data_IF_789092656419
#
_entry.id   IF_789092656419
#
_cell.length_a   1.000
_cell.length_b   1.000
_cell.length_c   1.000
_cell.angle_alpha   90.00
_cell.angle_beta   90.00
_cell.angle_gamma   90.00
#
_symmetry.space_group_name_H-M   'P 1'
#
loop_
_entity.id
_entity.type
_entity.pdbx_description
1 polymer ?
#
# COMPACT_ATOMS: atom_id res chain seq x y z
N UNK A 1 -52.12 3.36 5.77
CA UNK A 1 -51.58 3.33 3.91
C UNK A 1 -51.56 2.38 3.92
N UNK A 2 -51.82 2.01 2.58
CA UNK A 2 -51.96 0.38 2.08
C UNK A 2 -51.19 -0.70 2.78
N UNK A 3 -51.38 -2.17 2.76
CA UNK A 3 -50.10 -2.84 2.98
C UNK A 3 -49.25 -3.08 2.00
N UNK A 4 -47.98 -2.25 2.45
CA UNK A 4 -46.99 -3.13 1.25
C UNK A 4 -45.95 -4.47 1.77
N UNK A 5 -45.59 -4.98 0.87
CA UNK A 5 -44.79 -6.47 0.54
C UNK A 5 -43.40 -5.80 1.37
N UNK A 6 -42.51 -6.47 1.60
CA UNK A 6 -40.68 -6.47 1.65
C UNK A 6 -39.81 -6.92 0.50
N UNK A 7 -39.49 -5.77 0.31
CA UNK A 7 -38.26 -6.07 -0.84
C UNK A 7 -37.19 -6.73 0.34
N UNK A 8 -36.80 -7.91 0.09
CA UNK A 8 -35.56 -8.82 0.43
C UNK A 8 -34.15 -8.65 0.19
N UNK A 9 -33.17 -7.95 0.88
CA UNK A 9 -31.76 -8.31 0.27
C UNK A 9 -30.41 -8.80 0.95
N UNK A 10 -30.17 -10.19 0.41
CA UNK A 10 -28.29 -10.43 1.29
C UNK A 10 -27.75 -9.68 1.36
N UNK A 11 -27.27 -9.88 2.43
CA UNK A 11 -26.09 -8.87 2.86
C UNK A 11 -25.49 -9.94 3.24
N UNK A 12 -23.95 -9.79 2.33
CA UNK A 12 -22.13 -10.71 2.39
C UNK A 12 -21.28 -9.72 3.55
N UNK A 13 -20.79 -10.80 3.74
CA UNK A 13 -19.44 -10.11 4.58
C UNK A 13 -18.58 -9.02 3.98
N UNK A 14 -17.72 -7.81 4.69
CA UNK A 14 -17.16 -7.40 3.64
C UNK A 14 -15.89 -7.82 4.15
N UNK A 15 -14.73 -7.51 3.30
CA UNK A 15 -13.59 -8.22 3.26
C UNK A 15 -12.58 -7.82 4.78
N UNK A 16 -12.74 -7.29 5.53
CA UNK A 16 -12.12 -6.64 6.60
C UNK A 16 -12.96 -7.33 8.05
N UNK A 17 -13.93 -7.63 7.85
CA UNK A 17 -14.56 -8.07 8.98
C UNK A 17 -13.80 -9.94 9.27
N UNK A 18 -12.58 -9.94 8.88
CA UNK A 18 -11.82 -11.53 9.13
C UNK A 18 -11.29 -11.31 10.26
N UNK A 19 -11.02 -9.74 11.20
CA UNK A 19 -10.28 -9.83 11.94
C UNK A 19 -10.86 -10.68 13.30
N UNK A 20 -9.54 -11.45 13.74
CA UNK A 20 -9.14 -12.18 14.94
C UNK A 20 -10.25 -13.53 14.95
N UNK A 21 -11.68 -13.53 14.73
CA UNK A 21 -12.93 -14.33 14.94
C UNK A 21 -13.04 -15.18 14.19
N UNK A 22 -12.59 -16.41 14.54
CA UNK A 22 -13.17 -17.40 13.64
C UNK A 22 -14.80 -17.92 13.07
N UNK A 23 -15.09 -16.54 12.57
CA UNK A 23 -16.84 -16.41 12.30
C UNK A 23 -16.86 -15.32 11.37
N UNK A 24 -18.11 -15.33 10.56
CA UNK A 24 -18.25 -14.15 10.10
C UNK A 24 -19.77 -13.80 10.11
N UNK A 25 -20.28 -12.92 10.14
CA UNK A 25 -21.66 -12.15 9.60
C UNK A 25 -21.95 -12.23 8.48
N UNK A 26 -23.09 -12.72 8.00
CA UNK A 26 -23.91 -12.78 6.89
C UNK A 26 -25.57 -12.14 7.61
N UNK A 27 -26.46 -11.46 6.77
CA UNK A 27 -27.26 -10.82 6.63
C UNK A 27 -28.29 -10.77 6.00
N UNK A 28 -29.45 -10.48 6.34
CA UNK A 28 -30.53 -9.88 5.02
C UNK A 28 -31.30 -8.72 5.75
N UNK A 29 -31.51 -7.55 4.78
CA UNK A 29 -32.26 -6.43 4.61
C UNK A 29 -34.07 -6.49 4.25
N UNK A 30 -34.85 -6.58 5.06
CA UNK A 30 -36.27 -6.34 4.75
C UNK A 30 -36.86 -5.07 4.77
N UNK A 31 -36.69 -4.11 3.07
CA UNK A 31 -37.15 -2.78 3.18
C UNK A 31 -38.42 -2.67 2.41
N UNK A 32 -39.12 -1.55 2.93
CA UNK A 32 -40.67 -1.15 1.77
C UNK A 32 -41.38 -1.90 2.37
N UNK A 33 -41.57 -2.26 3.50
CA UNK A 33 -42.93 -2.91 4.53
C UNK A 33 -43.84 -2.36 5.37
N UNK A 34 -44.98 -2.61 5.28
CA UNK A 34 -46.04 -2.24 5.88
C UNK A 34 -46.97 -2.34 6.25
N UNK A 35 -47.56 -2.75 7.79
CA UNK A 35 -46.98 -2.35 8.61
C UNK A 35 -46.26 -3.06 9.07
N UNK A 36 -44.89 -2.75 9.93
CA UNK A 36 -44.34 -3.97 10.80
C UNK A 36 -45.10 -4.64 11.85
N UNK A 37 -45.17 -5.85 12.14
CA UNK A 37 -43.21 -6.39 11.62
C UNK A 37 -43.20 -7.37 10.92
N UNK A 38 -42.04 -7.56 10.30
CA UNK A 38 -41.60 -8.78 9.56
C UNK A 38 -41.32 -9.82 10.41
N UNK A 39 -41.01 -11.34 10.05
CA UNK A 39 -40.81 -12.08 10.38
C UNK A 39 -39.37 -12.65 9.90
N UNK A 40 -38.04 -12.86 10.33
CA UNK A 40 -37.58 -13.81 9.84
C UNK A 40 -36.71 -14.85 10.48
N UNK A 41 -36.71 -16.28 9.85
CA UNK A 41 -36.15 -16.93 9.93
C UNK A 41 -35.04 -17.51 8.94
N UNK A 42 -33.89 -18.23 9.65
CA UNK A 42 -32.83 -18.44 8.61
C UNK A 42 -33.01 -20.40 8.28
N UNK A 43 -32.58 -20.38 7.41
CA UNK A 43 -32.64 -22.05 6.64
C UNK A 43 -34.03 -22.95 7.09
N UNK A 44 -35.59 -22.08 6.88
CA UNK A 44 -36.50 -22.45 7.47
C UNK A 44 -36.51 -22.62 8.84
N UNK A 45 -35.50 -22.02 9.87
CA UNK A 45 -35.94 -22.39 11.09
C UNK A 45 -34.98 -23.62 11.53
N UNK A 46 -33.96 -24.56 10.76
CA UNK A 46 -32.84 -25.03 11.05
C UNK A 46 -32.05 -24.44 11.96
N UNK A 47 -31.66 -23.17 11.49
CA UNK A 47 -30.60 -22.06 12.05
C UNK A 47 -31.14 -21.76 13.40
N UNK A 48 -31.40 -21.55 14.82
CA UNK A 48 -31.48 -21.08 15.64
C UNK A 48 -30.47 -20.22 16.72
N UNK A 49 -29.27 -20.59 16.51
CA UNK A 49 -27.99 -19.85 17.13
C UNK A 49 -27.43 -18.93 16.18
N UNK A 50 -26.69 -17.78 16.65
CA UNK A 50 -25.59 -16.65 16.15
C UNK A 50 -26.80 -15.60 15.38
N UNK A 51 -27.98 -15.76 15.61
CA UNK A 51 -29.09 -15.01 14.76
C UNK A 51 -29.90 -13.61 15.76
N UNK A 52 -29.57 -12.25 15.12
CA UNK A 52 -29.62 -11.35 15.66
C UNK A 52 -30.65 -10.41 15.04
N UNK A 53 -31.69 -10.26 15.29
CA UNK A 53 -32.71 -9.65 14.65
C UNK A 53 -32.91 -7.76 15.47
N UNK A 54 -33.11 -7.16 14.17
CA UNK A 54 -32.77 -5.77 14.70
C UNK A 54 -34.06 -5.44 14.43
N UNK A 55 -34.35 -4.40 15.06
CA UNK A 55 -35.73 -3.57 15.01
C UNK A 55 -36.44 -2.91 13.79
N UNK A 56 -37.26 -3.32 13.29
CA UNK A 56 -37.84 -2.38 12.49
C UNK A 56 -38.04 -0.79 12.39
N UNK A 57 -37.48 0.14 11.23
CA UNK A 57 -37.05 1.27 11.78
C UNK A 57 -37.92 2.25 10.35
N UNK A 58 -38.68 2.92 10.95
CA UNK A 58 -39.32 4.39 9.98
C UNK A 58 -38.64 4.65 9.34
N UNK A 59 -38.47 4.46 7.79
CA UNK A 59 -37.47 5.05 6.66
C UNK A 59 -39.11 6.53 6.90
N UNK A 60 -37.80 7.70 6.15
CA UNK A 60 -38.40 8.58 5.39
C UNK A 60 -39.37 8.57 4.59
N UNK A 61 -39.51 7.22 3.74
CA UNK A 61 -40.02 7.28 2.56
C UNK A 61 -41.62 6.44 3.19
N UNK A 62 -41.84 6.57 4.57
CA UNK A 62 -42.83 6.65 5.09
C UNK A 62 -43.04 4.71 5.20
N UNK A 63 -42.60 3.91 4.94
CA UNK A 63 -42.35 2.56 5.23
C UNK A 63 -41.36 2.06 5.92
N UNK A 64 -41.50 0.79 6.54
CA UNK A 64 -40.42 0.18 7.60
C UNK A 64 -39.32 -0.55 6.31
N UNK A 65 -38.27 -0.73 7.12
CA UNK A 65 -37.25 -1.67 6.99
C UNK A 65 -36.40 -2.30 8.59
N UNK A 66 -36.25 -3.68 8.24
CA UNK A 66 -35.39 -4.35 9.18
C UNK A 66 -34.27 -5.04 8.73
N UNK A 67 -33.17 -5.33 9.70
CA UNK A 67 -32.38 -6.56 9.29
C UNK A 67 -32.29 -7.74 10.32
N UNK A 68 -31.73 -8.65 9.76
CA UNK A 68 -31.59 -9.94 10.71
C UNK A 68 -30.00 -10.39 10.17
N UNK A 69 -29.21 -10.70 11.05
CA UNK A 69 -27.89 -10.89 10.90
C UNK A 69 -28.00 -12.29 11.64
N UNK A 70 -26.86 -13.58 10.71
CA UNK A 70 -26.23 -14.28 11.40
C UNK A 70 -24.75 -14.44 11.15
N UNK A 71 -24.41 -15.04 12.87
CA UNK A 71 -23.09 -14.52 12.69
C UNK A 71 -22.40 -16.74 12.74
N UNK A 72 -21.73 -16.79 12.00
CA UNK A 72 -21.56 -18.60 12.06
C UNK A 72 -19.79 -18.96 11.33
N UNK A 73 -19.76 -20.24 11.96
CA UNK A 73 -18.29 -20.48 12.12
C UNK A 73 -17.47 -20.15 10.45
N UNK A 74 -16.56 -19.98 10.50
CA UNK A 74 -16.03 -19.60 8.97
C UNK A 74 -15.81 -20.86 8.08
N UNK A 75 -15.52 -22.00 8.86
CA UNK A 75 -15.45 -23.57 8.37
C UNK A 75 -16.84 -23.68 7.25
N UNK A 76 -17.68 -23.69 8.28
CA UNK A 76 -19.47 -23.51 8.11
C UNK A 76 -19.89 -22.82 6.53
N UNK A 77 -19.24 -21.36 6.42
CA UNK A 77 -19.29 -20.50 5.53
C UNK A 77 -18.55 -20.96 4.02
N UNK A 78 -17.63 -22.15 4.04
CA UNK A 78 -17.46 -22.71 2.96
C UNK A 78 -18.08 -23.74 2.22
N UNK A 79 -18.60 -24.55 3.22
CA UNK A 79 -18.68 -25.73 3.05
C UNK A 79 -20.58 -25.91 2.83
N UNK A 80 -21.31 -24.65 3.53
CA UNK A 80 -22.71 -25.25 3.78
C UNK A 80 -23.68 -23.75 2.83
N UNK A 81 -24.47 -23.81 3.06
CA UNK A 81 -25.47 -22.71 2.11
C UNK A 81 -26.34 -21.70 3.16
N UNK A 82 -26.41 -21.06 3.10
CA UNK A 82 -27.16 -20.24 4.19
C UNK A 82 -28.38 -19.14 3.32
N UNK A 83 -29.82 -19.06 3.62
CA UNK A 83 -31.03 -18.65 3.42
C UNK A 83 -31.28 -18.12 4.39
N UNK A 84 -31.99 -16.65 4.14
CA UNK A 84 -32.76 -16.28 5.03
C UNK A 84 -34.21 -16.09 4.24
N UNK A 85 -35.45 -16.81 5.62
CA UNK A 85 -37.43 -16.44 4.98
C UNK A 85 -38.02 -15.07 5.83
N UNK A 86 -38.39 -14.81 5.00
CA UNK A 86 -39.07 -13.56 5.37
C UNK A 86 -39.95 -13.55 5.21
N UNK A 87 -40.87 -13.81 6.39
CA UNK A 87 -42.45 -13.95 6.48
C UNK A 87 -43.16 -11.96 6.69
N UNK A 88 -43.95 -12.05 5.73
CA UNK A 88 -44.88 -10.63 6.12
C UNK A 88 -46.15 -10.99 5.86
N UNK A 89 -47.15 -11.28 7.50
CA UNK A 89 -47.87 -11.53 7.59
C UNK A 89 -48.95 -10.75 6.89
N UNK A 90 -49.45 -9.47 7.19
CA UNK A 90 -50.30 -8.60 6.84
C UNK A 90 -50.18 -8.61 5.31
N UNK A 91 -49.41 -8.58 4.67
CA UNK A 91 -49.87 -9.29 3.05
C UNK A 91 -49.40 -10.68 2.63
N UNK A 92 -49.56 -11.37 3.30
CA UNK A 92 -49.31 -13.07 3.29
C UNK A 92 -47.96 -13.28 2.27
N UNK A 93 -46.84 -12.34 2.46
CA UNK A 93 -45.79 -12.47 1.80
C UNK A 93 -44.79 -13.50 2.07
N UNK A 94 -44.62 -14.15 1.52
CA UNK A 94 -43.24 -15.24 1.86
C UNK A 94 -42.05 -15.05 1.28
N UNK A 95 -40.60 -14.39 1.20
CA UNK A 95 -39.68 -14.20 0.60
C UNK A 95 -38.25 -15.04 0.72
N UNK A 96 -37.84 -15.73 0.19
CA UNK A 96 -36.68 -16.77 0.16
C UNK A 96 -35.64 -15.78 -0.07
N UNK A 97 -34.49 -15.26 0.51
CA UNK A 97 -33.33 -14.99 -0.56
C UNK A 97 -32.22 -16.30 0.30
N UNK A 98 -31.19 -16.92 -0.87
CA UNK A 98 -30.13 -17.37 -0.63
C UNK A 98 -29.11 -16.45 -0.43
N UNK A 99 -28.23 -16.64 0.55
CA UNK A 99 -27.12 -15.42 0.38
C UNK A 99 -25.59 -15.84 -0.59
N UNK A 100 -25.67 -15.20 -1.66
CA UNK A 100 -25.07 -16.07 -2.49
C UNK A 100 -23.71 -16.06 -2.14
N UNK A 101 -22.97 -17.22 -2.29
CA UNK A 101 -21.99 -17.80 -2.98
C UNK A 101 -21.04 -17.61 -2.05
N UNK A 102 -19.96 -19.06 -1.75
CA UNK A 102 -18.80 -19.69 -0.83
C UNK A 102 -17.69 -18.65 -1.74
N UNK A 103 -17.66 -18.76 -2.60
CA UNK A 103 -16.48 -17.72 -2.87
C UNK A 103 -16.53 -16.29 -2.85
N UNK A 104 -15.73 -16.00 -1.64
CA UNK A 104 -15.28 -14.66 -1.87
C UNK A 104 -14.70 -14.38 -3.43
N UNK A 105 -14.95 -13.05 -4.08
CA UNK A 105 -14.81 -12.54 -4.99
C UNK A 105 -12.94 -12.80 -5.26
N UNK A 106 -12.70 -13.27 -6.06
CA UNK A 106 -10.86 -13.66 -6.40
C UNK A 106 -10.15 -12.31 -6.17
N UNK A 107 -10.59 -11.23 -5.13
CA UNK A 107 -9.99 -10.13 -5.22
C UNK A 107 -10.09 -9.62 -3.60
N UNK A 108 -10.62 -10.80 -2.69
CA UNK A 108 -10.37 -11.27 -1.34
C UNK A 108 -9.57 -12.19 -1.11
N UNK A 109 -8.62 -12.26 -2.21
CA UNK A 109 -6.98 -13.71 -1.69
C UNK A 109 -6.07 -12.35 -0.96
N UNK A 110 -6.40 -13.05 0.53
CA UNK A 110 -5.69 -12.30 1.52
C UNK A 110 -4.33 -13.07 1.53
N UNK A 111 -4.09 -13.13 0.25
CA UNK A 111 -2.58 -13.45 -0.13
C UNK A 111 -1.89 -12.24 0.28
N UNK A 112 -0.84 -11.83 1.60
CA UNK A 112 -0.43 -10.86 1.19
C UNK A 112 0.61 -10.24 0.44
N UNK A 113 1.02 -9.21 -0.46
CA UNK A 113 2.06 -9.03 -1.10
C UNK A 113 2.83 -8.76 -0.96
N UNK A 114 4.43 -9.87 -1.04
CA UNK A 114 5.46 -10.07 -0.58
C UNK A 114 6.37 -9.31 -1.85
N UNK A 115 7.38 -8.06 -1.40
CA UNK A 115 7.92 -7.26 -2.42
C UNK A 115 9.65 -7.16 -1.69
N UNK A 116 10.58 -7.97 -2.49
CA UNK A 116 11.52 -7.60 -2.12
C UNK A 116 12.16 -6.49 -2.92
N UNK A 117 13.10 -5.61 -2.55
CA UNK A 117 13.39 -4.30 -2.93
C UNK A 117 14.69 -3.97 -2.76
N UNK A 118 15.46 -3.22 -4.10
CA UNK A 118 16.57 -3.26 -3.79
C UNK A 118 17.34 -2.01 -2.80
N UNK A 119 18.72 -2.07 -2.38
CA UNK A 119 19.05 -0.84 -1.71
C UNK A 119 18.86 0.69 -2.04
N UNK A 120 18.29 1.31 -1.84
CA UNK A 120 18.19 2.51 -2.34
C UNK A 120 19.45 3.09 -2.24
N UNK A 121 19.71 4.06 -3.44
CA UNK A 121 21.03 4.57 -4.30
C UNK A 121 21.34 5.62 -3.56
N UNK A 122 20.47 6.18 -1.76
CA UNK A 122 20.95 6.83 -1.25
C UNK A 122 22.24 5.94 0.15
N UNK A 123 21.21 4.92 0.20
CA UNK A 123 22.06 3.96 1.56
C UNK A 123 23.45 3.03 0.41
N UNK A 124 23.27 3.16 -0.90
CA UNK A 124 23.99 2.68 -1.02
C UNK A 124 25.80 3.02 -1.49
N UNK A 125 24.86 4.32 -1.89
CA UNK A 125 26.11 5.28 -3.12
C UNK A 125 26.53 6.45 -2.28
N UNK A 126 25.61 7.10 -1.28
CA UNK A 126 26.26 8.27 -0.73
C UNK A 126 26.52 7.18 0.89
N UNK A 127 25.68 7.36 1.74
CA UNK A 127 25.62 6.13 3.14
C UNK A 127 26.99 5.44 2.44
N UNK A 128 26.82 4.60 1.52
CA UNK A 128 27.72 2.78 1.89
C UNK A 128 27.12 2.02 3.17
N UNK A 129 26.08 2.24 2.97
CA UNK A 129 25.24 1.53 4.51
C UNK A 129 24.32 0.47 3.52
N UNK A 130 24.35 -0.43 1.84
CA UNK A 130 23.03 -0.75 1.60
C UNK A 130 22.41 -2.11 2.60
N UNK A 131 20.98 -1.60 2.10
CA UNK A 131 19.93 -2.51 2.90
C UNK A 131 18.86 -3.09 1.50
N UNK A 132 18.59 -4.14 2.28
CA UNK A 132 17.40 -4.76 1.20
C UNK A 132 16.54 -4.98 2.34
N UNK A 133 15.70 -4.61 1.60
CA UNK A 133 14.10 -4.67 1.91
C UNK A 133 13.31 -5.48 1.52
N UNK A 134 12.27 -6.14 2.64
CA UNK A 134 11.19 -7.02 1.96
C UNK A 134 9.76 -6.40 2.82
N UNK A 135 9.14 -6.01 1.69
CA UNK A 135 8.03 -5.14 2.44
C UNK A 135 6.63 -6.23 2.04
N UNK A 136 6.08 -6.54 3.08
CA UNK A 136 4.97 -8.01 3.31
C UNK A 136 3.85 -6.82 3.75
N UNK A 137 2.94 -6.76 2.47
CA UNK A 137 1.56 -5.93 2.63
C UNK A 137 0.06 -6.66 2.52
N UNK A 138 -0.72 -6.21 2.96
CA UNK A 138 -2.17 -6.57 3.14
C UNK A 138 -2.22 -7.45 4.03
N UNK A 139 -1.59 -7.98 4.62
CA UNK A 139 -1.87 -8.75 5.56
C UNK A 139 -3.05 -8.92 6.61
N UNK A 140 -4.27 -9.68 7.18
CA UNK A 140 -5.24 -9.76 7.79
C UNK A 140 -4.37 -9.26 9.04
N UNK A 141 -3.53 -10.19 9.77
CA UNK A 141 -2.48 -9.89 11.40
C UNK A 141 -1.50 -10.11 10.63
N UNK A 142 -0.13 -9.37 11.61
CA UNK A 142 0.95 -9.15 11.39
C UNK A 142 1.57 -10.91 12.62
N UNK A 143 0.45 -11.43 13.57
CA UNK A 143 0.53 -12.19 15.11
C UNK A 143 1.39 -13.72 14.00
N UNK A 144 2.45 -13.92 14.76
CA UNK A 144 2.77 -15.42 14.18
C UNK A 144 4.00 -15.21 12.61
N UNK A 145 3.93 -14.11 12.29
CA UNK A 145 4.95 -13.52 11.17
C UNK A 145 6.26 -14.43 11.78
N UNK A 146 6.65 -15.05 10.31
CA UNK A 146 7.87 -14.69 10.73
C UNK A 146 8.73 -14.71 9.15
N UNK A 147 9.58 -13.94 9.31
CA UNK A 147 10.75 -13.68 8.37
C UNK A 147 11.68 -14.26 8.29
N UNK A 148 12.73 -14.60 7.98
CA UNK A 148 13.84 -15.79 7.17
C UNK A 148 14.49 -15.12 6.17
N UNK A 149 15.68 -14.77 6.48
CA UNK A 149 16.38 -14.58 5.14
C UNK A 149 17.94 -15.12 4.59
N UNK A 150 17.84 -16.05 3.46
CA UNK A 150 18.70 -16.50 3.35
C UNK A 150 19.46 -15.44 1.89
N UNK A 151 20.63 -15.69 1.95
CA UNK A 151 22.03 -15.57 0.68
C UNK A 151 22.60 -16.45 -0.58
N UNK A 152 22.43 -16.36 -1.03
CA UNK A 152 23.21 -17.50 -2.02
C UNK A 152 24.86 -17.51 -2.18
N UNK A 153 25.45 -16.63 -1.07
CA UNK A 153 26.79 -16.83 -0.95
C UNK A 153 27.31 -16.95 0.28
N UNK A 154 26.10 -17.32 0.95
CA UNK A 154 25.97 -18.06 2.48
C UNK A 154 26.50 -17.49 3.80
N UNK A 155 27.10 -15.95 3.14
CA UNK A 155 27.37 -14.92 4.55
C UNK A 155 26.41 -15.00 5.85
N UNK A 156 27.05 -14.76 6.80
CA UNK A 156 25.93 -14.24 8.10
C UNK A 156 25.08 -13.55 7.73
N UNK A 157 23.15 -13.46 7.94
CA UNK A 157 22.57 -12.59 7.68
C UNK A 157 22.28 -11.54 8.96
N UNK A 158 22.07 -10.91 8.58
CA UNK A 158 21.93 -9.70 9.90
C UNK A 158 20.56 -8.87 9.29
N UNK A 159 19.63 -9.21 10.24
CA UNK A 159 18.05 -8.48 10.19
C UNK A 159 17.21 -8.13 10.80
N UNK A 160 16.47 -7.21 10.65
CA UNK A 160 15.89 -6.58 11.59
C UNK A 160 14.36 -6.17 11.13
N UNK A 161 12.86 -6.63 11.85
CA UNK A 161 11.59 -6.30 11.59
C UNK A 161 11.24 -4.97 11.94
N UNK A 162 10.18 -4.40 11.06
CA UNK A 162 9.33 -2.99 11.56
C UNK A 162 8.57 -3.94 12.40
N UNK A 163 8.21 -2.72 13.53
CA UNK A 163 6.81 -2.77 14.15
C UNK A 163 5.93 -2.87 12.49
N UNK A 164 4.96 -4.10 12.87
CA UNK A 164 3.72 -3.92 12.43
C UNK A 164 2.99 -2.25 12.28
N UNK A 165 2.86 -2.07 10.82
CA UNK A 165 2.10 -0.97 10.55
C UNK A 165 0.55 -1.25 9.82
N UNK A 166 -0.15 -0.83 10.62
CA UNK A 166 -1.79 -0.64 10.31
C UNK A 166 -2.13 0.64 9.02
N UNK A 167 -2.35 -0.29 8.03
CA UNK A 167 -2.72 0.74 7.00
C UNK A 167 -4.42 1.03 7.05
N UNK A 168 -4.81 1.95 6.08
CA UNK A 168 -6.32 2.73 6.33
C UNK A 168 -7.19 1.71 5.43
N UNK A 169 -7.04 0.77 4.78
CA UNK A 169 -8.09 -0.33 4.40
C UNK A 169 -8.01 -1.57 5.85
N UNK A 170 -7.25 -1.17 6.92
CA UNK A 170 -7.22 -2.09 8.16
C UNK A 170 -6.13 -2.97 7.76
N UNK A 171 -5.38 -3.16 6.85
CA UNK A 171 -4.35 -4.50 6.95
C UNK A 171 -3.19 -3.68 7.29
N UNK A 172 -2.26 -4.86 7.73
CA UNK A 172 -1.11 -4.68 8.65
C UNK A 172 0.39 -4.79 7.19
N UNK A 173 0.77 -4.01 7.51
CA UNK A 173 2.56 -4.15 6.88
C UNK A 173 3.35 -4.39 7.41
N UNK A 174 4.37 -4.74 7.20
CA UNK A 174 5.66 -4.98 8.14
C UNK A 174 6.89 -5.21 7.00
N UNK A 175 7.99 -4.63 7.85
CA UNK A 175 8.96 -4.70 6.64
C UNK A 175 10.30 -5.64 7.09
N UNK A 176 10.71 -5.80 6.52
CA UNK A 176 11.91 -6.97 6.71
C UNK A 176 13.25 -6.20 6.46
N UNK A 177 14.41 -5.60 6.94
CA UNK A 177 15.08 -5.23 6.85
C UNK A 177 16.55 -5.64 6.75
N UNK A 178 17.07 -6.09 5.54
CA UNK A 178 18.46 -7.09 5.57
C UNK A 178 19.36 -6.06 5.69
N UNK A 179 20.51 -5.85 6.52
CA UNK A 179 22.01 -4.78 6.19
C UNK A 179 23.21 -6.10 5.84
N UNK A 180 23.09 -5.86 4.90
CA UNK A 180 24.61 -6.13 3.31
C UNK A 180 26.24 -5.06 3.31
N UNK A 181 27.00 -5.33 3.30
CA UNK A 181 27.89 -4.74 3.05
C UNK A 181 28.02 -4.28 1.82
N UNK A 182 28.98 -2.99 1.66
CA UNK A 182 28.89 -2.06 0.00
C UNK A 182 29.12 -3.23 -1.07
N UNK A 183 30.10 -4.29 -0.59
CA UNK A 183 30.57 -5.27 -1.56
C UNK A 183 29.83 -5.97 -1.74
N UNK A 184 29.03 -6.53 -1.35
CA UNK A 184 27.38 -7.81 -1.35
C UNK A 184 26.68 -7.25 -2.42
N UNK A 185 26.41 -6.44 -2.92
CA UNK A 185 25.53 -6.03 -3.69
C UNK A 185 25.84 -6.09 -4.84
N UNK A 186 26.26 -7.37 -5.50
CA UNK A 186 26.80 -7.57 -6.73
C UNK A 186 25.66 -8.51 -7.74
N UNK A 187 25.66 -8.50 -9.31
CA UNK A 187 24.78 -9.46 -10.01
C UNK A 187 24.43 -10.67 -9.54
N UNK A 188 25.73 -11.39 -9.27
CA UNK A 188 26.05 -12.82 -8.92
C UNK A 188 25.32 -13.22 -7.35
N UNK A 189 24.87 -12.28 -6.63
CA UNK A 189 24.68 -12.46 -4.83
C UNK A 189 22.97 -12.32 -5.21
N UNK A 190 22.19 -13.27 -4.47
CA UNK A 190 21.27 -13.21 -4.71
C UNK A 190 20.30 -13.17 -2.88
N UNK A 191 19.90 -12.30 -2.54
CA UNK A 191 18.66 -12.07 -1.32
C UNK A 191 17.65 -12.64 -1.34
N UNK A 192 16.98 -14.03 -0.89
CA UNK A 192 15.73 -14.17 -0.20
C UNK A 192 15.05 -13.75 0.54
N UNK A 193 13.70 -13.73 0.29
CA UNK A 193 13.09 -13.58 1.86
C UNK A 193 12.18 -14.36 1.93
N UNK A 194 11.89 -15.07 2.56
CA UNK A 194 10.79 -16.33 2.88
C UNK A 194 10.10 -15.73 4.28
N UNK A 195 8.84 -15.65 3.75
CA UNK A 195 7.84 -15.62 4.83
C UNK A 195 7.34 -16.97 5.33
N UNK A 196 6.60 -17.19 6.86
CA UNK A 196 6.04 -17.81 7.10
C UNK A 196 4.68 -17.27 8.05
N UNK A 197 3.94 -17.75 7.73
CA UNK A 197 2.43 -16.81 8.50
C UNK A 197 1.39 -18.12 9.28
N UNK A 198 0.64 -18.69 10.02
CA UNK A 198 -0.54 -19.21 10.34
C UNK A 198 -1.62 -19.19 9.27
N UNK A 199 -1.59 -17.36 8.41
CA UNK A 199 -2.87 -17.91 7.42
C UNK A 199 -2.36 -18.39 6.28
N UNK A 200 -0.91 -18.56 6.09
CA UNK A 200 -0.72 -19.33 4.57
C UNK A 200 -0.56 -20.39 4.42
N UNK A 201 -1.31 -20.87 3.14
CA UNK A 201 -1.14 -22.23 3.42
C UNK A 201 0.44 -23.05 2.67
N UNK A 202 1.22 -22.18 2.09
CA UNK A 202 2.72 -22.65 2.31
C UNK A 202 3.54 -21.49 2.79
N UNK A 203 4.74 -21.42 2.34
CA UNK A 203 5.48 -20.49 3.00
C UNK A 203 5.69 -19.17 1.44
N UNK A 204 5.92 -18.35 1.44
CA UNK A 204 6.42 -17.51 0.26
C UNK A 204 7.67 -17.13 0.15
N UNK A 205 8.74 -17.20 -0.42
CA UNK A 205 9.73 -16.73 -1.39
C UNK A 205 9.79 -15.93 -1.90
N UNK A 206 10.66 -14.58 -2.02
CA UNK A 206 11.16 -13.52 -2.81
C UNK A 206 12.18 -13.47 -2.81
N UNK A 207 12.68 -13.39 -4.09
CA UNK A 207 14.10 -13.11 -4.12
C UNK A 207 14.57 -11.57 -4.64
N UNK A 208 15.38 -11.03 -4.34
CA UNK A 208 16.05 -10.11 -5.52
C UNK A 208 18.11 -10.42 -5.81
N UNK A 209 18.12 -10.25 -6.82
CA UNK A 209 19.67 -9.50 -7.11
C UNK A 209 19.85 -8.42 -8.39
N UNK A 210 21.10 -7.91 -7.68
CA UNK A 210 21.27 -6.83 -9.01
C UNK A 210 20.99 -7.32 -10.45
N UNK A 211 20.41 -6.35 -11.11
CA UNK A 211 20.73 -6.89 -12.44
C UNK A 211 21.84 -6.90 -13.06
N UNK A 212 21.92 -7.78 -14.08
CA UNK A 212 23.37 -7.86 -14.80
C UNK A 212 24.05 -6.70 -15.68
N UNK A 213 23.48 -6.00 -16.03
CA UNK A 213 23.44 -4.76 -16.78
C UNK A 213 23.68 -5.16 -17.90
N UNK A 214 23.14 -6.36 -18.68
CA UNK A 214 23.10 -6.52 -20.18
C UNK A 214 21.92 -6.06 -20.62
N UNK A 215 22.28 -4.82 -20.86
CA UNK A 215 20.84 -4.05 -22.08
C UNK A 215 20.40 -2.65 -21.00
N UNK A 216 20.38 -0.93 -21.09
CA UNK A 216 19.79 -0.19 -21.15
C UNK A 216 19.60 0.63 -19.60
N UNK A 217 20.91 0.35 -18.91
CA UNK A 217 21.43 1.54 -17.87
C UNK A 217 21.40 3.00 -18.61
N UNK A 218 20.62 3.90 -18.21
CA UNK A 218 20.97 5.38 -18.82
C UNK A 218 21.20 6.44 -17.77
N UNK A 219 22.73 7.40 -18.34
CA UNK A 219 22.97 7.96 -17.07
C UNK A 219 22.14 9.63 -16.59
N UNK A 220 21.38 10.04 -15.54
CA UNK A 220 21.04 11.13 -15.74
C UNK A 220 21.83 12.43 -16.27
N UNK A 221 20.76 13.40 -16.86
CA UNK A 221 21.68 14.21 -17.27
C UNK A 221 21.36 15.27 -16.20
N UNK A 222 21.76 16.62 -15.88
CA UNK A 222 21.65 17.24 -15.16
C UNK A 222 21.55 18.57 -15.59
N UNK A 223 20.36 19.22 -14.90
CA UNK A 223 20.14 20.36 -15.13
C UNK A 223 20.01 21.98 -14.31
N UNK A 224 20.74 22.45 -14.04
CA UNK A 224 20.37 23.30 -12.74
C UNK A 224 20.19 25.03 -13.37
N UNK A 225 18.57 25.25 -12.79
CA UNK A 225 18.25 26.82 -13.49
C UNK A 225 18.29 27.34 -12.25
N UNK A 226 18.85 28.35 -12.96
CA UNK A 226 18.80 29.55 -11.52
C UNK A 226 17.46 29.96 -10.87
N UNK A 227 17.17 30.89 -9.54
CA UNK A 227 16.31 31.74 -9.77
C UNK A 227 15.69 32.92 -10.67
N UNK A 228 14.52 32.66 -11.03
CA UNK A 228 13.85 33.94 -11.77
C UNK A 228 14.41 34.88 -11.56
N UNK A 229 14.40 35.88 -12.77
CA UNK A 229 14.31 37.85 -12.31
C UNK A 229 13.45 37.97 -11.57
N UNK A 230 11.87 37.77 -11.76
CA UNK A 230 10.85 38.09 -10.91
C UNK A 230 11.06 37.33 -9.50
N UNK A 231 11.76 36.17 -9.20
CA UNK A 231 11.55 35.62 -7.88
C UNK A 231 12.64 36.79 -6.84
N UNK A 232 13.37 37.11 -7.87
CA UNK A 232 14.31 38.00 -7.16
C UNK A 232 13.82 39.06 -6.36
N UNK A 233 12.74 39.57 -6.62
CA UNK A 233 12.19 40.69 -5.54
C UNK A 233 11.70 40.05 -4.38
N UNK A 234 11.29 38.75 -4.13
CA UNK A 234 11.26 38.18 -2.84
C UNK A 234 12.67 38.02 -1.72
N UNK A 235 12.49 37.66 -0.65
CA UNK A 235 13.66 37.52 0.44
C UNK A 235 13.92 36.06 0.33
N UNK A 236 12.99 35.13 0.08
CA UNK A 236 13.38 33.62 -0.34
C UNK A 236 13.73 33.29 -2.40
N UNK A 237 14.11 32.67 -2.38
CA UNK A 237 14.60 32.38 -4.17
C UNK A 237 14.48 30.97 -4.30
N UNK A 238 14.29 30.22 -5.29
CA UNK A 238 14.20 29.06 -5.70
C UNK A 238 15.42 28.47 -7.22
N UNK A 239 16.02 27.49 -6.37
CA UNK A 239 17.29 26.95 -7.52
C UNK A 239 16.21 25.11 -8.01
N UNK A 240 15.88 25.44 -9.26
CA UNK A 240 15.79 24.16 -9.99
C UNK A 240 16.80 23.28 -10.61
N UNK A 241 16.54 21.88 -10.12
CA UNK A 241 17.62 20.96 -10.46
C UNK A 241 16.92 19.99 -11.43
N UNK A 242 16.89 19.67 -12.84
CA UNK A 242 16.02 18.97 -13.38
C UNK A 242 17.04 17.84 -14.16
N UNK A 243 16.53 16.53 -13.76
CA UNK A 243 17.55 15.45 -14.01
C UNK A 243 16.41 14.36 -15.26
N UNK A 244 16.79 13.96 -15.88
CA UNK A 244 16.13 13.73 -17.04
C UNK A 244 17.20 12.45 -17.40
N UNK A 245 16.96 11.67 -18.23
CA UNK A 245 16.84 10.47 -19.66
C UNK A 245 17.58 9.18 -18.75
N UNK A 246 17.26 9.37 -17.43
CA UNK A 246 18.11 8.21 -16.87
C UNK A 246 17.39 7.22 -16.56
N UNK A 247 17.78 5.79 -16.37
CA UNK A 247 17.38 4.35 -16.12
C UNK A 247 18.14 3.66 -15.69
N UNK A 248 17.73 3.01 -14.24
CA UNK A 248 16.44 2.47 -13.90
C UNK A 248 15.59 3.56 -13.26
N UNK A 249 14.65 3.60 -12.87
CA UNK A 249 13.82 4.99 -11.80
C UNK A 249 14.48 5.45 -10.70
N UNK A 250 15.18 4.39 -10.03
CA UNK A 250 15.82 4.65 -8.50
C UNK A 250 16.81 5.51 -8.22
N UNK A 251 16.66 6.80 -8.06
CA UNK A 251 17.66 8.09 -8.02
C UNK A 251 17.50 8.32 -6.95
N UNK A 252 18.69 9.10 -6.14
CA UNK A 252 18.75 9.90 -4.91
C UNK A 252 19.23 11.39 -5.27
N UNK A 253 18.73 12.40 -5.03
CA UNK A 253 18.85 13.50 -5.22
C UNK A 253 18.75 13.95 -4.06
N UNK A 254 20.53 15.19 -4.09
CA UNK A 254 20.28 16.47 -2.86
C UNK A 254 21.41 17.32 -3.12
N UNK A 255 21.45 17.79 -2.42
CA UNK A 255 22.34 19.43 -2.24
C UNK A 255 23.25 19.79 -1.40
N UNK A 256 23.71 20.44 -2.22
CA UNK A 256 24.82 21.34 -1.25
C UNK A 256 24.88 22.67 -1.60
N UNK A 257 25.31 23.42 -0.12
CA UNK A 257 25.72 25.08 -0.05
C UNK A 257 27.13 25.00 0.24
N UNK A 258 27.88 25.55 -0.73
CA UNK A 258 29.24 25.83 -0.44
C UNK A 258 30.14 24.48 0.09
N UNK A 259 29.78 22.93 -0.94
CA UNK A 259 30.11 21.80 -0.47
C UNK A 259 29.70 21.10 0.58
N UNK A 260 28.56 21.80 1.35
CA UNK A 260 28.56 21.33 2.79
C UNK A 260 26.73 20.71 2.34
N UNK A 261 26.45 19.61 2.81
CA UNK A 261 24.96 19.40 2.80
C UNK A 261 24.26 20.05 3.32
N UNK A 262 22.86 20.35 2.56
CA UNK A 262 21.55 20.61 3.05
C UNK A 262 20.64 19.46 3.75
N UNK A 263 20.04 20.10 4.32
CA UNK A 263 19.47 19.01 4.99
C UNK A 263 17.53 19.18 4.19
N UNK A 264 16.94 18.15 4.19
CA UNK A 264 15.97 17.45 3.53
C UNK A 264 14.70 18.29 3.37
N UNK A 265 14.75 19.36 4.35
CA UNK A 265 13.58 20.66 4.73
C UNK A 265 13.54 21.45 3.98
N UNK A 266 14.41 21.64 3.30
CA UNK A 266 14.92 22.92 2.30
C UNK A 266 14.76 22.29 1.25
N UNK A 267 14.67 21.62 0.41
CA UNK A 267 14.15 21.31 -0.66
C UNK A 267 13.05 19.89 -0.68
N UNK A 268 12.18 20.39 -1.98
CA UNK A 268 11.19 18.61 -2.38
C UNK A 268 12.01 18.73 -3.60
N UNK A 269 11.49 17.14 -3.83
CA UNK A 269 12.03 16.07 -4.56
C UNK A 269 11.18 15.60 -5.85
N UNK A 270 10.70 15.54 -6.61
CA UNK A 270 9.54 14.85 -7.13
C UNK A 270 9.55 12.97 -7.03
N UNK A 271 8.61 12.64 -7.56
CA UNK A 271 8.83 11.15 -7.54
C UNK A 271 9.09 11.10 -9.05
N UNK A 272 10.08 10.21 -9.86
CA UNK A 272 10.66 10.19 -10.89
C UNK A 272 9.44 9.83 -12.02
N UNK A 273 8.89 10.48 -12.66
CA UNK A 273 7.71 10.60 -14.11
C UNK A 273 8.57 9.79 -14.80
N UNK A 274 7.88 8.59 -16.06
CA UNK A 274 8.38 8.12 -17.28
C UNK A 274 7.99 8.77 -17.96
N UNK A 275 8.96 9.40 -18.89
CA UNK A 275 8.39 9.78 -20.34
C UNK A 275 8.97 8.69 -21.39
N UNK A 276 7.53 8.23 -21.46
CA UNK A 276 7.10 7.37 -22.60
C UNK A 276 7.94 6.84 -23.94
N UNK A 277 7.93 8.31 -24.21
CA UNK A 277 8.71 8.10 -25.97
C UNK A 277 10.17 8.22 -26.00
N UNK A 278 10.46 8.32 -24.83
CA UNK A 278 12.67 7.92 -24.79
C UNK A 278 12.63 6.73 -23.80
N UNK A 279 11.09 6.31 -23.33
CA UNK A 279 11.42 5.14 -22.51
C UNK A 279 12.40 5.38 -21.02
N UNK A 280 12.50 7.08 -20.59
CA UNK A 280 13.54 7.15 -19.46
C UNK A 280 12.69 7.81 -18.56
N UNK A 281 13.14 8.33 -17.24
CA UNK A 281 12.56 8.87 -16.13
C UNK A 281 13.40 10.36 -15.98
N UNK A 282 12.34 11.20 -15.60
CA UNK A 282 12.30 12.64 -15.07
C UNK A 282 11.78 12.64 -13.91
N UNK A 283 12.77 13.51 -13.06
CA UNK A 283 12.84 13.91 -12.15
C UNK A 283 12.71 15.53 -11.83
N UNK A 284 12.58 16.13 -10.77
CA UNK A 284 13.13 17.76 -10.81
C UNK A 284 13.41 18.05 -9.07
N UNK A 285 14.31 18.34 -8.47
CA UNK A 285 13.70 19.27 -7.24
C UNK A 285 14.36 20.70 -6.83
N UNK A 286 13.41 21.46 -6.28
CA UNK A 286 13.46 22.42 -6.00
C UNK A 286 14.26 22.60 -4.70
N UNK A 287 15.10 23.82 -4.42
CA UNK A 287 15.60 24.06 -3.27
C UNK A 287 15.83 25.48 -2.92
N UNK A 288 14.85 25.79 -1.82
CA UNK A 288 14.47 27.07 -1.29
C UNK A 288 15.41 27.65 -0.36
N UNK A 289 16.04 28.78 -0.91
CA UNK A 289 17.16 29.41 -0.18
C UNK A 289 16.82 31.23 0.31
N UNK A 290 17.73 31.53 1.27
CA UNK A 290 17.68 32.92 1.22
C UNK A 290 18.04 33.91 0.10
N UNK A 291 17.72 34.55 -0.59
CA UNK A 291 18.37 35.40 -1.72
C UNK A 291 19.42 36.15 -1.05
N UNK A 292 20.10 36.68 -0.28
CA UNK A 292 21.19 37.00 0.37
C UNK A 292 22.14 36.14 0.29
N UNK A 293 22.18 34.90 0.48
CA UNK A 293 22.75 33.82 0.06
C UNK A 293 23.37 33.76 -1.70
N UNK A 294 22.33 33.88 -2.17
CA UNK A 294 22.20 34.14 -3.68
C UNK A 294 23.51 35.42 -4.19
N UNK A 295 22.74 36.66 -3.59
CA UNK A 295 23.55 37.75 -3.62
C UNK A 295 24.92 37.64 -3.30
N UNK A 296 25.27 37.22 -2.34
CA UNK A 296 26.52 37.17 -1.99
C UNK A 296 27.19 35.61 -2.83
N UNK A 297 26.96 35.35 -3.86
CA UNK A 297 27.83 34.64 -4.63
C UNK A 297 28.09 33.09 -3.70
N UNK A 298 27.36 32.71 -3.24
CA UNK A 298 27.50 31.02 -2.67
C UNK A 298 27.34 30.10 -3.24
N UNK A 299 27.81 28.98 -3.60
CA UNK A 299 27.56 28.10 -4.88
C UNK A 299 26.21 26.87 -4.52
N UNK A 300 25.78 26.63 -5.14
CA UNK A 300 24.97 25.54 -4.92
C UNK A 300 24.90 24.75 -5.57
N UNK A 301 25.23 23.10 -5.06
CA UNK A 301 24.97 22.03 -6.03
C UNK A 301 24.09 21.10 -5.97
N UNK A 302 23.70 20.79 -7.55
CA UNK A 302 22.71 19.67 -7.36
C UNK A 302 23.46 18.41 -7.49
N UNK A 303 23.17 17.15 -6.88
CA UNK A 303 23.54 16.44 -6.91
C UNK A 303 22.99 14.97 -6.91
N UNK A 304 22.95 14.40 -8.13
CA UNK A 304 22.12 13.18 -8.48
C UNK A 304 22.95 11.76 -8.38
N UNK A 305 22.48 10.88 -7.37
CA UNK A 305 23.13 9.84 -7.48
C UNK A 305 22.42 8.50 -8.02
N UNK A 306 22.88 8.11 -8.31
CA UNK A 306 22.15 7.01 -9.15
C UNK A 306 23.41 5.55 -9.73
N UNK A 307 22.92 4.57 -10.33
CA UNK A 307 23.29 2.86 -10.14
C UNK A 307 24.40 3.19 -11.50
N UNK A 308 24.49 3.92 -12.34
CA UNK A 308 25.04 3.85 -13.51
C UNK A 308 26.05 5.10 -13.55
N UNK A 309 26.03 6.13 -12.58
CA UNK A 309 27.19 7.10 -12.51
C UNK A 309 27.84 7.26 -10.98
N UNK A 310 27.35 7.05 -10.01
CA UNK A 310 27.59 6.79 -8.69
C UNK A 310 26.98 8.11 -8.17
N UNK A 311 27.80 9.14 -8.38
CA UNK A 311 27.38 10.50 -8.50
C UNK A 311 27.82 11.69 -9.22
N UNK A 312 27.24 12.61 -9.69
CA UNK A 312 27.49 13.27 -10.06
C UNK A 312 26.63 14.44 -9.99
N UNK A 313 27.90 15.78 -9.92
CA UNK A 313 26.97 17.06 -9.83
C UNK A 313 27.05 18.37 -10.58
N UNK A 314 26.34 19.27 -10.69
CA UNK A 314 25.98 20.55 -11.28
C UNK A 314 26.00 21.67 -10.29
N UNK A 315 26.75 22.51 -10.43
CA UNK A 315 27.22 23.78 -9.62
C UNK A 315 26.15 25.04 -10.38
N UNK A 316 25.96 25.75 -9.38
CA UNK A 316 25.50 27.21 -10.00
C UNK A 316 25.55 28.27 -8.84
N UNK A 317 26.05 29.69 -9.36
CA UNK A 317 26.17 30.62 -8.64
C UNK A 317 25.46 31.73 -9.54
N UNK A 318 25.31 33.09 -8.68
CA UNK A 318 25.21 34.31 -9.55
C UNK A 318 26.17 34.51 -10.66
N UNK A 319 27.29 34.22 -10.86
CA UNK A 319 28.27 34.86 -11.77
C UNK A 319 28.59 33.66 -12.69
N UNK A 320 28.18 32.69 -13.10
CA UNK A 320 28.32 31.60 -13.69
C UNK A 320 26.84 30.56 -14.08
#
# INVERSE_FOLDING_TARGET
GDPHAPSVFPLRPCCGSLGSDSHVTVGCLSSGFLPAPVTVKWNSGAITSGIKNFPAVLQQSGSFASSSQLTIPLSDWKDKSFECNVEHAPTSTKVNKKIPGHTWPETCSLTPKVEVLPPTPKDLLVNREPKVYCVISKMASAEGLTVKWSRSDKKRVIAFDSPPEKEYDGTFTVKSILKISSGDWQPRNQFSCNIIHPDLPSPIEKSIQKDQGKNQGAEPIISLLPPSDDELRNDFVSLVCVVKDFKPKEIYIFWKKDGVPIEKEYYITTTPVLEEEEDTYLAFSKLTIAKSDWIRGATFSCIAAHNTISQRDIKKNRGK
#
